data_IF_833491148993
#
_entry.id   IF_833491148993
#
_cell.length_a   1.000
_cell.length_b   1.000
_cell.length_c   1.000
_cell.angle_alpha   90.00
_cell.angle_beta   90.00
_cell.angle_gamma   90.00
#
_symmetry.space_group_name_H-M   'P 1'
#
loop_
_entity.id
_entity.type
_entity.pdbx_description
1 polymer ?
#
# COMPACT_ATOMS: atom_id res chain seq x y z
N UNK A 1 -3.96 1.62 23.58
CA UNK A 1 -4.33 0.26 23.17
C UNK A 1 -3.39 -0.64 23.43
N UNK A 2 -3.32 -1.55 24.24
CA UNK A 2 -2.23 -2.54 24.18
C UNK A 2 -2.74 -3.59 23.60
N UNK A 3 -1.70 -4.03 22.68
CA UNK A 3 -2.01 -5.34 21.23
C UNK A 3 -2.43 -6.51 21.90
N UNK A 4 -1.47 -6.70 23.66
CA UNK A 4 -1.76 -8.05 23.73
C UNK A 4 -2.89 -8.48 24.52
N UNK A 5 -3.75 -7.18 25.13
CA UNK A 5 -4.83 -6.95 26.21
C UNK A 5 -5.48 -7.10 24.92
N UNK A 6 -5.85 -6.88 23.23
CA UNK A 6 -6.74 -6.95 23.08
C UNK A 6 -7.34 -8.32 22.42
N UNK A 7 -5.94 -9.03 21.71
CA UNK A 7 -5.80 -10.51 21.06
C UNK A 7 -6.17 -11.46 22.64
N UNK A 8 -5.75 -11.10 23.84
CA UNK A 8 -5.99 -11.67 25.24
C UNK A 8 -7.57 -12.01 25.57
N UNK A 9 -8.27 -10.90 25.24
CA UNK A 9 -9.88 -10.58 25.05
C UNK A 9 -10.39 -11.18 24.37
N UNK A 10 -10.15 -12.39 23.29
CA UNK A 10 -10.95 -13.21 22.40
C UNK A 10 -10.83 -14.85 23.07
N UNK A 11 -11.47 -15.81 22.54
CA UNK A 11 -11.64 -17.21 23.11
C UNK A 11 -10.13 -17.98 22.34
N UNK A 12 -9.38 -18.21 23.10
CA UNK A 12 -8.00 -19.15 22.96
C UNK A 12 -8.12 -19.53 21.64
N UNK A 13 -9.02 -20.62 20.90
CA UNK A 13 -9.20 -21.18 19.35
C UNK A 13 -9.07 -19.78 18.52
N UNK A 14 -9.67 -18.65 18.74
CA UNK A 14 -9.60 -17.48 17.61
C UNK A 14 -8.33 -16.60 17.81
N UNK A 15 -7.63 -16.66 19.03
CA UNK A 15 -6.61 -15.60 19.33
C UNK A 15 -5.42 -15.57 18.29
N UNK A 16 -5.40 -16.56 17.88
CA UNK A 16 -4.21 -16.76 16.65
C UNK A 16 -4.93 -15.95 15.18
N UNK A 17 -6.00 -15.97 14.94
CA UNK A 17 -6.80 -15.60 13.55
C UNK A 17 -6.75 -14.16 14.01
N UNK A 18 -7.25 -13.61 14.96
CA UNK A 18 -7.08 -12.18 15.65
C UNK A 18 -5.75 -11.58 15.72
N UNK A 19 -4.51 -12.19 15.79
CA UNK A 19 -3.21 -11.86 16.04
C UNK A 19 -2.98 -11.53 14.57
N UNK A 20 -3.32 -12.34 13.89
CA UNK A 20 -2.83 -12.30 12.52
C UNK A 20 -3.49 -11.44 11.77
N UNK A 21 -4.61 -11.38 12.00
CA UNK A 21 -5.56 -10.45 11.34
C UNK A 21 -5.20 -8.74 11.51
N UNK A 22 -4.27 -8.25 12.64
CA UNK A 22 -3.99 -7.00 12.95
C UNK A 22 -2.39 -7.35 12.88
N UNK A 23 -1.48 -8.35 12.95
CA UNK A 23 -0.27 -7.93 12.13
C UNK A 23 -0.83 -7.63 10.45
N UNK A 24 -1.37 -8.52 9.84
CA UNK A 24 -1.81 -7.45 8.55
C UNK A 24 -2.35 -6.28 8.65
N UNK A 25 -2.99 -6.08 9.47
CA UNK A 25 -3.55 -4.34 9.30
C UNK A 25 -2.40 -3.88 9.76
N UNK A 26 -1.59 -3.67 10.91
CA UNK A 26 -0.89 -3.28 11.31
C UNK A 26 0.80 -2.87 10.29
N UNK A 27 0.81 -3.97 9.34
CA UNK A 27 1.35 -4.28 7.85
C UNK A 27 1.18 -3.80 6.89
N UNK A 28 -0.52 -3.34 6.69
CA UNK A 28 -0.79 -2.99 5.39
C UNK A 28 -0.77 -4.65 4.53
N UNK A 29 -0.37 -5.42 5.21
CA UNK A 29 -0.18 -6.57 4.26
C UNK A 29 -1.71 -7.26 3.53
N UNK A 30 -2.74 -7.32 4.51
CA UNK A 30 -4.16 -7.14 3.54
C UNK A 30 -4.73 -6.06 2.87
N UNK A 31 -4.22 -5.46 2.56
CA UNK A 31 -4.49 -4.47 2.07
C UNK A 31 -3.54 -4.47 0.33
N UNK A 32 -2.51 -4.88 1.12
CA UNK A 32 -1.23 -4.84 -0.36
C UNK A 32 -2.07 -6.22 -1.17
N UNK A 33 -2.44 -7.49 -0.40
CA UNK A 33 -2.77 -8.36 -0.71
C UNK A 33 -4.47 -7.94 -1.60
N UNK A 34 -4.99 -7.81 -1.45
CA UNK A 34 -6.34 -7.18 -1.73
C UNK A 34 -6.89 -6.37 -3.15
N UNK A 35 -5.39 -5.41 -2.70
CA UNK A 35 -5.41 -4.43 -4.30
C UNK A 35 -4.67 -5.39 -5.36
N UNK A 36 -3.90 -6.18 -5.02
CA UNK A 36 -2.89 -6.83 -5.80
C UNK A 36 -4.06 -7.83 -6.68
N UNK A 37 -5.28 -7.97 -5.58
CA UNK A 37 -6.17 -9.17 -6.59
C UNK A 37 -7.56 -8.72 -7.17
N UNK A 38 -7.18 -7.30 -6.58
CA UNK A 38 -8.65 -6.18 -7.33
C UNK A 38 -8.18 -5.61 -8.41
N UNK A 39 -6.81 -5.56 -9.14
CA UNK A 39 -6.54 -4.76 -10.18
C UNK A 39 -5.37 -5.69 -10.85
N UNK A 40 -5.29 -7.21 -10.50
CA UNK A 40 -4.32 -7.68 -11.10
C UNK A 40 -2.51 -6.84 -10.86
N UNK A 41 -2.21 -6.48 -9.92
CA UNK A 41 -1.35 -6.41 -9.81
C UNK A 41 0.25 -6.95 -9.20
N UNK A 42 1.23 -6.45 -9.87
CA UNK A 42 2.46 -7.24 -9.24
C UNK A 42 2.73 -6.77 -7.64
N UNK A 43 3.76 -7.41 -6.88
CA UNK A 43 3.45 -6.84 -5.63
C UNK A 43 4.51 -5.42 -5.34
N UNK A 44 5.12 -5.12 -6.06
CA UNK A 44 5.70 -3.98 -5.83
C UNK A 44 4.42 -2.47 -6.04
N UNK A 45 3.31 -2.80 -7.32
CA UNK A 45 2.26 -2.34 -7.86
C UNK A 45 1.52 -2.13 -6.09
N UNK A 46 1.21 -3.05 -5.82
CA UNK A 46 0.15 -3.51 -4.61
C UNK A 46 0.75 -2.51 -3.75
N UNK A 47 2.31 -2.60 -3.39
CA UNK A 47 2.49 -1.89 -2.64
C UNK A 47 2.59 -0.01 -2.60
N UNK A 48 3.01 0.13 -3.46
CA UNK A 48 3.05 1.42 -4.00
C UNK A 48 1.67 2.41 -3.75
N UNK A 49 0.27 1.06 -4.55
CA UNK A 49 -0.85 1.76 -4.45
C UNK A 49 -1.17 1.52 -2.99
N UNK A 50 -1.16 0.52 -2.42
CA UNK A 50 -1.56 0.70 -0.67
C UNK A 50 -1.23 1.86 0.00
N UNK A 51 0.52 2.63 -0.45
CA UNK A 51 0.69 3.51 0.04
C UNK A 51 0.14 4.92 -0.19
N UNK A 52 0.13 5.12 -1.79
CA UNK A 52 -0.47 5.93 -1.80
C UNK A 52 -2.33 6.18 -1.18
N UNK A 53 -3.10 4.80 -1.26
CA UNK A 53 -4.47 4.76 -0.82
C UNK A 53 -4.48 5.42 0.89
N UNK A 54 -3.46 4.58 1.51
CA UNK A 54 -3.22 5.32 2.62
C UNK A 54 -3.07 6.83 3.26
N UNK A 55 -2.05 7.36 1.94
CA UNK A 55 -2.43 8.88 1.94
C UNK A 55 -3.30 9.73 1.53
N UNK A 56 -4.02 9.21 0.47
CA UNK A 56 -4.80 9.70 -0.14
C UNK A 56 -5.76 10.96 0.95
N UNK A 57 -6.14 12.04 0.19
CA UNK A 57 -5.88 12.57 -1.20
C UNK A 57 -4.44 12.98 -1.09
N UNK A 58 -3.56 13.33 -0.13
CA UNK A 58 -2.50 13.52 -0.14
C UNK A 58 -1.40 12.93 -0.98
N UNK A 59 0.02 14.28 -1.38
CA UNK A 59 0.98 13.78 -2.37
C UNK A 59 1.60 13.16 -1.57
N UNK A 60 2.17 11.97 -1.87
CA UNK A 60 3.75 11.39 -1.94
C UNK A 60 4.51 11.74 -2.86
N UNK A 61 5.38 11.96 -2.24
CA UNK A 61 6.92 12.67 -2.98
C UNK A 61 7.52 11.31 -4.06
N UNK A 62 8.67 11.90 -4.39
CA UNK A 62 9.35 9.95 -4.91
C UNK A 62 9.84 9.69 -4.25
N UNK A 63 10.77 9.95 -3.53
CA UNK A 63 11.22 9.47 -1.94
C UNK A 63 10.64 8.52 -1.48
N UNK A 64 9.50 9.74 -0.95
CA UNK A 64 8.10 8.77 0.13
C UNK A 64 7.87 7.10 -0.93
N UNK A 65 7.59 7.27 -2.31
CA UNK A 65 7.07 6.28 -3.23
C UNK A 65 8.22 5.43 -3.03
N UNK A 66 9.73 5.92 -3.15
CA UNK A 66 10.92 4.59 -3.12
C UNK A 66 10.70 3.60 -2.28
N UNK A 67 10.34 4.88 -0.95
CA UNK A 67 10.83 4.03 0.32
C UNK A 67 9.42 3.13 0.75
N UNK A 68 8.62 3.53 0.39
CA UNK A 68 7.19 2.53 0.48
C UNK A 68 7.61 0.79 -0.40
N UNK A 69 8.37 1.32 -1.59
CA UNK A 69 8.56 0.16 -2.29
C UNK A 69 10.00 -1.11 -2.01
N UNK A 70 11.58 -0.07 -1.81
CA UNK A 70 12.06 -0.74 -1.75
C UNK A 70 12.79 -0.81 -0.39
N UNK A 71 12.35 0.08 0.73
CA UNK A 71 13.03 0.52 2.24
C UNK A 71 13.81 1.06 1.68
N UNK A 72 14.82 1.35 2.94
CA UNK A 72 15.64 2.74 3.51
C UNK A 72 16.96 2.17 3.44
N UNK A 73 17.32 1.26 2.67
CA UNK A 73 18.76 0.26 2.42
C UNK A 73 19.01 0.49 0.84
N UNK A 74 18.12 0.25 0.23
CA UNK A 74 18.20 -0.10 -1.60
C UNK A 74 18.58 0.88 -2.31
N UNK A 75 20.37 0.69 -3.05
CA UNK A 75 20.82 1.11 -3.96
C UNK A 75 19.98 1.76 -4.69
N UNK A 76 20.09 3.20 -5.65
CA UNK A 76 19.09 3.80 -6.22
C UNK A 76 19.02 3.53 -7.57
N UNK A 77 20.27 2.02 -8.35
CA UNK A 77 20.13 1.51 -9.39
C UNK A 77 19.01 0.83 -9.63
N UNK A 78 17.91 0.95 -10.75
CA UNK A 78 17.39 0.38 -11.72
C UNK A 78 15.71 0.40 -11.79
N UNK A 79 15.49 1.12 -10.81
CA UNK A 79 13.46 1.06 -11.26
C UNK A 79 13.13 2.25 -10.72
N UNK A 80 12.53 2.66 -11.99
CA UNK A 80 11.88 3.96 -11.78
C UNK A 80 10.86 4.12 -11.09
N UNK A 81 10.27 4.88 -10.33
CA UNK A 81 8.64 5.10 -9.58
C UNK A 81 8.10 5.25 -10.70
N UNK A 82 8.46 6.15 -11.90
CA UNK A 82 7.53 6.20 -12.80
C UNK A 82 7.27 5.28 -13.95
N UNK A 83 8.23 4.23 -13.78
CA UNK A 83 7.88 2.82 -14.61
C UNK A 83 6.68 2.20 -13.64
N UNK A 84 6.73 2.27 -12.58
CA UNK A 84 5.91 1.15 -11.71
C UNK A 84 4.85 2.34 -12.00
N UNK A 85 4.39 3.37 -12.11
CA UNK A 85 3.46 4.27 -11.96
C UNK A 85 2.60 4.34 -13.61
N UNK A 86 3.64 4.26 -14.39
CA UNK A 86 3.12 3.75 -15.72
C UNK A 86 1.85 2.81 -16.14
N UNK A 87 2.80 2.05 -15.32
CA UNK A 87 2.49 0.49 -15.71
C UNK A 87 1.00 -0.01 -14.84
N UNK A 88 1.19 0.86 -13.27
CA UNK A 88 -0.29 0.48 -12.82
C UNK A 88 -1.52 1.65 -13.58
N UNK A 89 -0.99 2.92 -14.15
CA UNK A 89 -2.03 3.39 -15.43
C UNK A 89 -2.89 2.79 -15.86
N UNK A 90 -2.32 1.77 -16.86
CA UNK A 90 -2.53 0.67 -17.76
C UNK A 90 -3.72 -0.22 -17.45
N UNK A 91 -4.10 0.00 -15.41
CA UNK A 91 -4.07 -1.89 -15.00
C UNK A 91 -5.51 -0.80 -14.19
N UNK A 92 -5.29 0.49 -13.81
CA UNK A 92 -6.06 0.99 -12.83
C UNK A 92 -7.46 1.90 -13.67
N UNK A 93 -8.42 2.71 -12.55
CA UNK A 93 -9.50 3.33 -13.33
C UNK A 93 -8.70 4.42 -13.83
N UNK A 94 -8.72 5.38 -14.93
CA UNK A 94 -8.65 6.51 -15.73
C UNK A 94 -8.96 7.44 -14.83
N UNK A 95 -7.98 8.25 -14.07
CA UNK A 95 -8.08 9.62 -13.51
C UNK A 95 -7.83 9.67 -12.28
N UNK A 96 -7.81 7.98 -11.94
CA UNK A 96 -7.76 7.48 -10.12
C UNK A 96 -6.02 8.01 -9.73
N UNK A 97 -5.08 8.20 -10.48
CA UNK A 97 -4.09 8.01 -10.31
C UNK A 97 -3.15 9.86 -10.96
N UNK A 98 -3.08 10.35 -9.96
CA UNK A 98 -2.51 11.73 -10.24
C UNK A 98 -1.39 11.94 -10.47
N UNK A 99 -0.83 12.80 -11.42
CA UNK A 99 0.80 13.40 -11.40
C UNK A 99 0.54 14.72 -10.81
N UNK A 100 1.81 15.12 -9.90
CA UNK A 100 1.60 16.52 -9.25
C UNK A 100 3.09 16.47 -10.43
N UNK A 101 3.69 17.37 -11.18
CA UNK A 101 5.19 17.30 -11.95
C UNK A 101 6.15 18.19 -11.05
N UNK A 102 6.87 17.60 -10.84
CA UNK A 102 8.62 17.63 -10.41
C UNK A 102 8.12 17.19 -8.98
N UNK A 103 7.21 17.00 -8.16
CA UNK A 103 6.71 16.74 -6.97
C UNK A 103 6.37 15.13 -6.53
N UNK A 104 5.64 14.36 -7.17
CA UNK A 104 5.24 13.12 -7.10
C UNK A 104 3.77 12.81 -7.16
N UNK A 105 3.26 11.17 -6.50
CA UNK A 105 2.09 11.20 -7.15
C UNK A 105 0.51 11.20 -5.90
N UNK A 106 -0.32 11.67 -6.09
CA UNK A 106 -1.63 10.67 -5.52
C UNK A 106 -2.72 10.05 -5.97
N UNK A 107 -3.50 9.42 -4.99
CA UNK A 107 -5.05 9.43 -5.42
C UNK A 107 -5.88 10.31 -5.53
N UNK A 108 -6.69 10.27 -6.92
CA UNK A 108 -7.97 11.37 -6.96
C UNK A 108 -8.62 10.70 -5.43
N UNK A 109 -8.96 9.68 -4.98
CA UNK A 109 -9.52 9.20 -4.12
C UNK A 109 -9.32 8.19 -3.20
N UNK A 110 -9.71 7.77 -2.54
CA UNK A 110 -9.39 6.53 -1.10
C UNK A 110 -10.14 5.25 -1.62
N UNK A 111 -9.60 4.09 -2.01
CA UNK A 111 -10.31 2.56 -2.73
C UNK A 111 -10.61 2.13 -1.63
N UNK A 112 -11.84 2.13 -1.64
CA UNK A 112 -12.31 0.78 -0.25
C UNK A 112 -11.55 -0.40 -0.81
N UNK A 113 -10.96 -1.34 0.23
CA UNK A 113 -10.43 -2.66 0.37
C UNK A 113 -11.02 -3.02 1.88
N UNK A 114 -12.32 -4.01 0.69
CA UNK A 114 -13.16 -4.12 2.10
C UNK A 114 -12.09 -5.61 3.05
#
# INVERSE_FOLDING_TARGET
MDLRAHVMAHPADERLEVALQLLGELTGSQTVAALRHKFGLTPTQARMLAALNAAAPRVLDHQALFAAIYGTEWDRSQRSVHAVIQKMRAKLPQGLLVSHWGVGYSLARRIDVG
#
